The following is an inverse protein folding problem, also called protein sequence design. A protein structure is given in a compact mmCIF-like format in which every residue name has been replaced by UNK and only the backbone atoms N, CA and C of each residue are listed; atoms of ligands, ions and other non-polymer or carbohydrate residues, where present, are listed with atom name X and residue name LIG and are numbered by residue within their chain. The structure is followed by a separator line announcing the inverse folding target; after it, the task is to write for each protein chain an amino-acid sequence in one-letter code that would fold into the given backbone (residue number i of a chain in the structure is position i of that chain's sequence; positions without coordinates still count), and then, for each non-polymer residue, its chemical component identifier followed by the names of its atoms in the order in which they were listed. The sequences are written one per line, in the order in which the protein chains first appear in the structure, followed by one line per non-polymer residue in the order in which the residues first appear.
data_IF_096650689570
#
_entry.id   IF_096650689570
#
_cell.length_a   1.000
_cell.length_b   1.000
_cell.length_c   1.000
_cell.angle_alpha   90.00
_cell.angle_beta   90.00
_cell.angle_gamma   90.00
#
_symmetry.space_group_name_H-M   'P 1'
#
loop_
_entity.id
_entity.type
_entity.pdbx_description
1 polymer ?
#
# COMPACT_ATOMS: atom_id res chain seq x y z
N UNK A 1 9.52 -49.66 -29.13
CA UNK A 1 8.13 -49.13 -29.30
C UNK A 1 7.89 -48.26 -28.20
N UNK A 2 8.31 -48.87 -26.19
CA UNK A 2 8.47 -48.60 -25.05
C UNK A 2 9.47 -47.45 -24.60
N UNK A 3 10.66 -47.90 -25.36
CA UNK A 3 11.52 -46.52 -25.05
C UNK A 3 10.65 -45.06 -25.34
N UNK A 4 10.34 -45.11 -26.92
CA UNK A 4 9.72 -43.89 -27.05
C UNK A 4 8.65 -43.16 -26.71
N UNK A 5 7.56 -44.37 -26.22
CA UNK A 5 6.75 -44.24 -25.60
C UNK A 5 7.04 -43.15 -24.03
N UNK A 6 7.87 -43.85 -23.75
CA UNK A 6 8.69 -43.41 -22.14
C UNK A 6 9.22 -42.00 -22.07
N UNK A 7 10.12 -41.55 -23.51
CA UNK A 7 10.51 -40.19 -24.13
C UNK A 7 9.79 -38.94 -23.83
N UNK A 8 8.29 -39.76 -24.58
CA UNK A 8 7.29 -38.86 -25.18
C UNK A 8 6.57 -38.43 -23.52
N UNK A 9 6.28 -39.48 -22.67
CA UNK A 9 5.49 -39.37 -21.61
C UNK A 9 6.35 -38.02 -20.43
N UNK A 10 7.83 -38.33 -20.59
CA UNK A 10 8.60 -36.78 -19.80
C UNK A 10 8.79 -36.41 -20.44
N UNK A 11 9.19 -36.11 -21.84
CA UNK A 11 8.57 -34.56 -22.22
C UNK A 11 7.57 -33.65 -22.12
N UNK A 12 5.73 -34.40 -22.22
CA UNK A 12 4.43 -33.96 -21.51
C UNK A 12 4.85 -33.69 -20.05
N UNK A 13 4.98 -34.57 -19.52
CA UNK A 13 5.16 -34.41 -17.82
C UNK A 13 6.41 -32.97 -17.56
N UNK A 14 7.20 -32.97 -17.81
CA UNK A 14 8.39 -31.71 -18.34
C UNK A 14 7.47 -30.28 -18.49
N UNK A 15 6.86 -30.36 -19.47
CA UNK A 15 6.02 -29.34 -20.25
C UNK A 15 4.92 -28.97 -19.57
N UNK A 16 4.11 -29.97 -18.27
CA UNK A 16 3.28 -30.07 -18.35
C UNK A 16 3.45 -29.06 -16.57
N UNK A 17 4.74 -29.14 -16.12
CA UNK A 17 5.21 -29.21 -14.78
C UNK A 17 5.39 -27.59 -15.05
N UNK A 18 6.30 -26.81 -16.10
CA UNK A 18 6.42 -26.03 -16.82
C UNK A 18 5.43 -24.84 -16.54
N UNK A 19 4.39 -25.35 -17.42
CA UNK A 19 3.00 -24.74 -17.25
C UNK A 19 2.30 -24.06 -16.18
N UNK A 20 2.31 -25.31 -15.59
CA UNK A 20 1.63 -25.24 -13.87
C UNK A 20 2.62 -24.41 -13.27
N UNK A 21 3.71 -23.98 -13.53
CA UNK A 21 4.28 -23.16 -12.66
C UNK A 21 4.00 -21.77 -12.86
N UNK A 22 3.81 -22.04 -14.30
CA UNK A 22 3.18 -20.66 -14.79
C UNK A 22 2.62 -19.95 -14.07
N UNK A 23 1.25 -20.54 -14.56
CA UNK A 23 0.11 -20.21 -14.24
C UNK A 23 -0.10 -20.02 -12.59
N UNK A 24 0.35 -20.84 -12.09
CA UNK A 24 0.44 -20.04 -10.51
C UNK A 24 1.18 -19.27 -10.01
N UNK A 25 2.80 -18.83 -10.77
CA UNK A 25 2.88 -17.37 -10.90
C UNK A 25 2.14 -16.16 -10.53
N UNK A 26 1.18 -16.33 -12.15
CA UNK A 26 0.77 -15.73 -13.19
C UNK A 26 -0.73 -14.90 -11.97
N UNK A 27 -1.51 -16.59 -11.50
CA UNK A 27 -2.33 -16.31 -10.92
C UNK A 27 -1.89 -15.72 -9.30
N UNK A 28 -1.12 -16.09 -8.89
CA UNK A 28 -0.79 -14.89 -7.67
C UNK A 28 -0.54 -13.86 -7.97
N UNK A 29 0.30 -13.29 -8.95
CA UNK A 29 0.41 -11.88 -9.13
C UNK A 29 -0.43 -11.12 -9.85
N UNK A 30 -1.84 -11.83 -9.99
CA UNK A 30 -2.98 -11.66 -10.07
C UNK A 30 -4.12 -11.19 -8.92
N UNK A 31 -3.57 -12.14 -8.02
CA UNK A 31 -4.82 -12.04 -7.25
C UNK A 31 -4.21 -11.41 -6.07
N UNK A 32 -2.85 -11.10 -5.84
CA UNK A 32 -2.31 -10.17 -5.17
C UNK A 32 -2.71 -8.24 -5.43
N UNK A 33 -2.69 -8.35 -7.16
CA UNK A 33 -3.06 -6.84 -6.99
C UNK A 33 -4.58 -6.82 -6.98
N UNK A 34 -5.25 -7.94 -7.43
CA UNK A 34 -6.83 -7.89 -6.50
C UNK A 34 -6.83 -7.25 -5.10
N UNK A 35 -6.14 -7.97 -4.01
CA UNK A 35 -6.15 -7.79 -2.84
C UNK A 35 -5.89 -6.41 -2.70
N UNK A 36 -5.11 -6.01 -3.41
CA UNK A 36 -4.07 -4.56 -3.43
C UNK A 36 -5.32 -3.37 -3.86
N UNK A 37 -6.33 -3.80 -4.76
CA UNK A 37 -7.18 -3.03 -4.83
C UNK A 37 -8.59 -2.87 -3.80
N UNK A 38 -8.73 -4.22 -3.31
CA UNK A 38 -9.66 -4.34 -2.51
C UNK A 38 -9.65 -3.23 -1.03
N UNK A 39 -8.32 -3.70 -0.65
CA UNK A 39 -7.66 -2.62 0.53
C UNK A 39 -7.63 -1.28 0.12
N UNK A 40 -7.31 -1.50 -1.00
CA UNK A 40 -7.17 -0.01 -1.08
C UNK A 40 -8.70 0.83 -0.90
N UNK A 41 -9.79 0.30 -1.56
CA UNK A 41 -11.38 0.64 -1.41
C UNK A 41 -11.58 0.92 -0.72
N UNK A 42 -11.02 -0.24 0.51
CA UNK A 42 -11.89 -0.25 1.90
C UNK A 42 -11.03 1.04 2.50
N UNK A 43 -9.92 1.33 2.52
CA UNK A 43 -9.30 2.25 3.23
C UNK A 43 -10.03 3.59 2.45
N UNK A 44 -10.38 3.79 1.24
CA UNK A 44 -10.55 5.36 0.89
C UNK A 44 -12.29 4.98 1.89
N UNK A 45 -12.77 3.87 1.50
CA UNK A 45 -13.96 4.42 2.23
C UNK A 45 -14.03 4.09 3.81
N UNK A 46 -13.09 3.47 4.29
CA UNK A 46 -13.16 3.84 6.05
C UNK A 46 -12.54 4.60 6.33
N UNK A 47 -12.10 5.61 6.00
CA UNK A 47 -10.07 6.69 6.41
C UNK A 47 -10.45 7.52 5.42
N UNK A 48 -10.02 7.52 4.15
CA UNK A 48 -9.97 8.86 3.16
C UNK A 48 -10.61 9.25 2.66
N UNK A 49 -11.90 9.36 2.84
CA UNK A 49 -13.20 9.99 2.58
C UNK A 49 -13.59 10.80 3.52
N UNK A 50 -13.62 9.96 4.85
CA UNK A 50 -14.19 10.86 5.95
C UNK A 50 -12.66 11.95 6.41
N UNK A 51 -11.32 11.41 6.13
CA UNK A 51 -10.44 12.17 6.45
C UNK A 51 -10.39 13.68 5.81
N UNK A 52 -10.90 13.72 4.39
CA UNK A 52 -11.12 14.98 3.54
C UNK A 52 -12.17 15.76 3.82
N UNK A 53 -13.12 15.29 4.41
CA UNK A 53 -14.24 16.30 4.82
C UNK A 53 -13.61 16.80 6.31
N UNK A 54 -12.47 16.88 6.74
CA UNK A 54 -11.81 17.73 7.76
C UNK A 54 -10.70 18.34 7.10
N UNK A 55 -10.54 19.98 7.57
CA UNK A 55 -9.97 20.64 6.79
C UNK A 55 -8.51 20.77 8.08
N UNK A 56 -7.56 21.19 7.53
CA UNK A 56 -6.20 19.86 8.24
C UNK A 56 -5.79 21.59 9.71
N UNK A 57 -6.59 22.80 9.47
CA UNK A 57 -6.62 24.10 10.15
C UNK A 57 -7.48 23.24 11.24
N UNK A 58 -8.97 22.46 11.23
CA UNK A 58 -9.87 21.75 11.98
C UNK A 58 -9.01 21.03 12.84
N UNK A 59 -8.23 20.29 12.00
CA UNK A 59 -7.44 18.92 12.91
C UNK A 59 -6.45 19.42 14.05
N UNK A 60 -5.90 20.56 13.36
CA UNK A 60 -4.81 21.16 14.35
C UNK A 60 -5.41 21.29 15.89
N UNK A 61 -6.97 22.29 15.59
CA UNK A 61 -7.76 22.03 16.94
C UNK A 61 -8.34 20.82 17.40
N UNK A 62 -8.74 20.12 16.55
CA UNK A 62 -8.67 18.91 17.53
C UNK A 62 -7.65 18.23 18.04
N UNK A 63 -6.51 17.99 17.38
CA UNK A 63 -5.52 17.17 18.26
C UNK A 63 -5.10 17.77 19.70
N UNK A 64 -5.75 18.84 19.83
CA UNK A 64 -5.75 19.90 21.28
C UNK A 64 -6.14 19.21 22.51
N UNK A 65 -7.44 18.51 22.05
CA UNK A 65 -8.27 17.84 22.89
C UNK A 65 -8.54 16.53 22.75
N UNK A 66 -7.43 15.52 23.33
CA UNK A 66 -7.46 14.08 23.22
C UNK A 66 -8.46 13.21 23.56
N UNK A 67 -9.43 13.78 24.78
CA UNK A 67 -10.68 13.17 24.98
C UNK A 67 -11.67 13.57 23.87
N UNK A 68 -11.73 15.01 23.24
CA UNK A 68 -12.60 14.72 22.07
C UNK A 68 -12.90 13.43 21.28
N UNK A 69 -14.80 13.05 20.74
CA UNK A 69 -14.74 11.99 20.01
C UNK A 69 -14.10 12.55 18.73
N UNK A 70 -14.51 13.67 18.13
CA UNK A 70 -13.06 13.80 17.09
C UNK A 70 -11.82 13.43 16.61
N UNK A 71 -11.31 13.66 17.93
CA UNK A 71 -9.88 13.39 18.17
C UNK A 71 -9.72 11.31 18.12
N UNK A 72 -10.54 11.09 18.54
CA UNK A 72 -11.04 9.59 18.72
C UNK A 72 -10.79 9.01 17.09
N UNK A 73 -11.87 9.51 16.48
CA UNK A 73 -12.27 9.61 14.90
C UNK A 73 -11.37 9.66 14.37
N UNK A 74 -10.47 10.60 14.34
CA UNK A 74 -9.22 10.56 13.48
C UNK A 74 -8.27 10.05 13.78
N UNK A 75 -8.05 9.40 15.33
CA UNK A 75 -6.69 8.69 15.31
C UNK A 75 -7.21 7.39 14.77
N UNK A 76 -8.70 6.67 15.04
CA UNK A 76 -8.74 5.59 14.17
C UNK A 76 -8.83 5.45 12.81
N UNK A 77 -8.81 6.47 12.17
CA UNK A 77 -8.59 6.76 10.52
C UNK A 77 -7.08 7.18 10.19
N UNK A 78 -6.23 7.04 10.91
CA UNK A 78 -4.69 7.07 11.01
C UNK A 78 -4.45 5.45 11.00
N UNK A 79 -4.46 5.14 12.38
CA UNK A 79 -4.74 3.61 12.83
C UNK A 79 -5.02 2.79 11.15
N UNK A 80 -6.05 3.13 10.47
CA UNK A 80 -6.30 1.93 9.70
C UNK A 80 -5.52 2.66 7.91
N UNK A 81 -5.04 3.48 7.94
CA UNK A 81 -3.64 3.84 7.00
C UNK A 81 -2.37 3.09 7.41
N UNK A 82 -2.11 3.27 8.66
CA UNK A 82 -0.76 2.17 9.46
C UNK A 82 -1.16 0.98 8.90
N UNK A 83 -2.52 0.39 9.34
CA UNK A 83 -3.10 -0.79 9.07
C UNK A 83 -2.41 -1.25 7.20
N UNK A 84 -2.77 -0.05 6.51
CA UNK A 84 -2.83 -0.61 5.14
C UNK A 84 -1.00 -0.55 4.70
N UNK A 85 -0.56 0.43 5.48
CA UNK A 85 1.06 0.31 5.11
C UNK A 85 1.88 -0.57 5.58
N UNK A 86 1.49 -1.41 6.71
CA UNK A 86 1.72 -2.62 7.40
C UNK A 86 1.81 -3.39 5.97
N UNK A 87 0.59 -3.92 5.38
CA UNK A 87 0.32 -4.42 4.21
C UNK A 87 1.17 -4.52 3.04
N UNK A 88 1.57 -2.78 2.64
CA UNK A 88 2.96 -2.25 1.55
C UNK A 88 4.03 -2.59 2.02
N UNK A 89 4.35 -2.57 3.20
CA UNK A 89 5.52 -2.76 3.33
C UNK A 89 5.98 -3.95 3.86
N UNK A 90 5.06 -5.25 3.88
CA UNK A 90 5.44 -6.89 4.02
C UNK A 90 4.93 -7.42 2.83
N UNK A 91 4.82 -6.66 1.99
CA UNK A 91 4.49 -6.69 0.50
C UNK A 91 3.27 -7.75 0.32
N UNK A 92 2.71 -7.76 1.09
CA UNK A 92 1.42 -8.34 0.71
C UNK A 92 0.49 -8.02 0.05
N UNK A 93 0.98 -6.40 -0.05
CA UNK A 93 0.00 -5.69 -1.35
C UNK A 93 1.02 -5.39 -2.64
N UNK A 94 0.11 -5.34 -4.22
CA UNK A 94 1.41 -5.17 -4.97
C UNK A 94 1.78 -3.75 -4.94
N UNK A 95 3.17 -3.49 -4.80
CA UNK A 95 3.25 -2.08 -4.51
C UNK A 95 3.36 -1.37 -5.80
N UNK A 96 3.51 -2.18 -6.98
CA UNK A 96 3.29 -1.29 -8.09
C UNK A 96 2.30 -0.60 -8.34
N UNK A 97 0.73 -1.19 -7.86
CA UNK A 97 -0.64 -1.07 -7.99
C UNK A 97 -0.69 0.23 -6.88
N UNK A 98 -0.12 -0.16 -5.86
CA UNK A 98 -0.10 0.38 -4.50
C UNK A 98 0.26 2.49 -4.93
N UNK A 99 1.69 2.27 -5.15
CA UNK A 99 1.82 3.58 -6.04
C UNK A 99 0.72 3.87 -6.99
N UNK A 100 0.81 3.49 -8.34
CA UNK A 100 -0.35 3.87 -9.31
C UNK A 100 -1.63 4.31 -8.19
N UNK A 101 -2.50 3.93 -7.63
CA UNK A 101 -3.88 4.63 -6.83
C UNK A 101 -3.39 5.44 -5.71
N UNK A 102 -2.03 5.05 -5.18
CA UNK A 102 -2.42 6.07 -3.88
C UNK A 102 -1.43 7.46 -3.71
N UNK A 103 -0.19 7.61 -4.85
CA UNK A 103 0.96 8.43 -4.61
C UNK A 103 0.09 9.39 -4.88
N UNK A 104 -0.67 9.83 -5.50
CA UNK A 104 -1.00 11.38 -5.84
C UNK A 104 -1.66 12.48 -4.65
N UNK A 105 -2.67 10.83 -3.54
CA UNK A 105 -3.12 11.69 -2.55
C UNK A 105 -2.41 11.32 -1.08
N UNK A 106 -1.15 10.76 -1.70
CA UNK A 106 -0.49 10.57 -0.29
C UNK A 106 0.62 11.84 -0.20
N UNK A 107 1.00 12.05 -1.71
CA UNK A 107 2.21 13.54 -1.89
C UNK A 107 1.43 14.35 -1.15
N UNK A 108 0.30 14.49 -1.99
CA UNK A 108 -0.59 15.87 -1.97
C UNK A 108 -1.41 16.70 -0.96
N UNK A 109 -1.93 15.24 -0.30
CA UNK A 109 -2.95 16.01 0.65
C UNK A 109 -3.07 15.40 1.49
N UNK A 110 -2.86 13.56 1.74
CA UNK A 110 -2.70 13.13 3.22
C UNK A 110 -1.96 13.25 4.02
N UNK A 111 -0.34 13.86 3.69
CA UNK A 111 0.68 14.03 4.68
C UNK A 111 0.01 15.36 5.29
N UNK A 112 -0.28 16.26 5.65
CA UNK A 112 -0.89 17.15 5.56
C UNK A 112 -1.79 17.50 7.17
N UNK A 113 -3.04 16.36 6.57
CA UNK A 113 -3.86 15.95 7.52
C UNK A 113 -3.59 14.93 8.50
N UNK A 114 -2.54 14.09 8.42
CA UNK A 114 -2.27 13.27 9.47
C UNK A 114 -1.23 13.54 10.48
N UNK A 115 -0.33 13.89 9.66
CA UNK A 115 1.03 14.88 10.36
C UNK A 115 1.00 15.22 12.09
N UNK A 116 -0.44 16.05 12.19
CA UNK A 116 -0.93 16.35 13.62
C UNK A 116 -1.22 15.25 14.05
N UNK A 117 -1.99 14.06 13.91
CA UNK A 117 -2.18 13.30 14.59
C UNK A 117 -0.66 12.19 14.89
N UNK A 118 -0.08 12.13 13.74
CA UNK A 118 1.11 11.33 14.31
C UNK A 118 1.80 12.19 15.37
N UNK A 119 2.00 13.25 14.97
CA UNK A 119 2.97 14.49 15.90
C UNK A 119 2.58 13.95 17.03
N UNK A 120 1.17 14.30 17.65
CA UNK A 120 0.63 14.23 18.68
C UNK A 120 0.49 12.76 19.19
N UNK A 121 0.57 11.68 18.95
CA UNK A 121 0.42 10.56 18.92
C UNK A 121 2.17 10.05 19.59
N UNK A 122 3.27 10.57 18.83
CA UNK A 122 4.94 10.39 19.51
C UNK A 122 5.48 11.08 20.69
N UNK A 123 4.62 12.05 21.13
CA UNK A 123 4.52 12.25 22.40
C UNK A 123 4.57 11.56 23.44
N UNK A 124 4.24 10.45 23.13
CA UNK A 124 3.80 9.46 24.10
C UNK A 124 4.65 8.08 24.17
N UNK A 125 4.70 7.68 22.42
CA UNK A 125 5.26 6.82 21.83
C UNK A 125 6.12 6.33 21.25
N UNK A 126 7.44 6.25 20.73
CA UNK A 126 8.40 6.69 19.78
C UNK A 126 7.71 5.31 18.72
N UNK A 127 7.32 6.11 17.19
CA UNK A 127 7.11 5.39 16.55
C UNK A 127 5.95 4.72 16.38
N UNK A 128 4.77 4.99 16.71
CA UNK A 128 3.77 4.89 16.77
C UNK A 128 3.19 4.87 15.23
N UNK A 129 3.19 4.93 14.08
CA UNK A 129 3.14 5.17 12.82
C UNK A 129 4.10 4.92 11.81
N UNK A 130 5.09 4.12 12.32
CA UNK A 130 6.26 4.13 11.64
C UNK A 130 6.08 3.49 10.13
N UNK A 131 4.62 2.31 9.71
CA UNK A 131 4.70 1.98 8.70
C UNK A 131 4.03 2.88 7.79
N UNK A 132 3.45 4.16 8.09
CA UNK A 132 3.27 5.73 6.70
C UNK A 132 4.63 6.23 6.92
N UNK A 133 5.74 6.42 7.62
CA UNK A 133 6.69 6.99 7.22
C UNK A 133 7.51 6.25 6.39
N UNK A 134 7.41 5.16 6.53
CA UNK A 134 8.56 4.03 5.74
C UNK A 134 7.41 4.07 4.15
N UNK A 135 6.33 3.98 4.06
CA UNK A 135 5.37 4.15 2.69
C UNK A 135 5.58 5.79 2.30
N UNK A 136 6.32 6.69 2.89
CA UNK A 136 5.91 7.47 2.40
C UNK A 136 7.45 7.83 1.85
N UNK A 137 8.61 7.48 2.76
CA UNK A 137 9.98 7.05 1.99
C UNK A 137 10.16 6.25 0.60
N UNK A 138 9.24 5.63 0.69
CA UNK A 138 9.55 4.24 -0.79
C UNK A 138 8.62 4.95 -1.63
N UNK A 139 7.64 5.85 -1.51
CA UNK A 139 6.65 6.28 -2.43
C UNK A 139 7.68 7.47 -3.20
N UNK A 140 8.26 8.34 -2.14
CA UNK A 140 9.28 9.69 -2.77
C UNK A 140 10.43 8.78 -3.40
N UNK A 141 11.32 7.98 -2.91
CA UNK A 141 12.25 7.19 -3.60
C UNK A 141 11.95 6.55 -5.44
N UNK A 142 10.51 6.22 -5.16
CA UNK A 142 10.09 5.46 -7.19
C UNK A 142 9.81 6.68 -7.39
N UNK A 143 9.07 7.71 -6.97
CA UNK A 143 8.40 9.06 -7.81
C UNK A 143 10.09 9.57 -8.40
N UNK A 144 11.40 9.68 -7.76
CA UNK A 144 12.31 9.91 -8.07
C UNK A 144 13.03 9.22 -9.27
N UNK A 145 13.13 7.63 -8.80
CA UNK A 145 13.14 6.82 -10.30
C UNK A 145 12.26 6.94 -11.37
N UNK A 146 11.46 7.27 -11.42
CA UNK A 146 10.17 7.16 -12.69
C UNK A 146 10.62 8.63 -13.38
N UNK A 147 10.95 9.91 -12.72
CA UNK A 147 11.20 10.65 -13.06
C UNK A 147 12.71 11.11 -14.42
N UNK A 148 13.57 10.31 -13.48
CA UNK A 148 14.65 9.71 -13.79
C UNK A 148 15.03 9.51 -15.07
N UNK A 149 14.29 8.46 -15.39
CA UNK A 149 13.90 7.23 -16.31
C UNK A 149 12.92 8.21 -17.67
N UNK A 150 11.93 8.90 -17.35
CA UNK A 150 11.41 9.73 -18.39
C UNK A 150 12.62 10.60 -18.63
N UNK A 151 13.09 11.39 -18.11
CA UNK A 151 14.34 12.52 -18.56
C UNK A 151 15.39 11.81 -19.02
N UNK A 152 15.74 10.39 -19.17
CA UNK A 152 17.05 10.09 -19.69
C UNK A 152 16.66 8.91 -20.61
N UNK A 153 15.34 8.94 -21.30
CA UNK A 153 14.95 8.93 -22.49
C UNK A 153 14.92 9.68 -23.72
N UNK A 154 15.60 10.88 -23.87
CA UNK A 154 15.65 11.60 -25.09
C UNK A 154 17.03 11.94 -25.09
#
# INVERSE_FOLDING_TARGET
METILSIIAIVISVISGVFALYTFFWTAARDRQRATLDAYNQLQEQALDHLNLYRPSNIKEIVKDRRSEDYKKLSAYVARIEHFCVGVNQKIYDQKTVYELAHGYFDGGLKVRIEPIIERKNQFDHDYYANIHKVYAWMEKETEKRKKKASGGR
#
